data_IF_323603062848
#
_entry.id   IF_323603062848
#
_cell.length_a   1.000
_cell.length_b   1.000
_cell.length_c   1.000
_cell.angle_alpha   90.00
_cell.angle_beta   90.00
_cell.angle_gamma   90.00
#
_symmetry.space_group_name_H-M   'P 1'
#
loop_
_entity.id
_entity.type
_entity.pdbx_description
1 polymer ?
#
# COMPACT_ATOMS: atom_id res chain seq x y z
N UNK A 1 1.60 -5.31 47.25
CA UNK A 1 1.07 -6.03 45.96
C UNK A 1 0.81 -5.07 44.90
N UNK A 2 1.18 -4.32 43.93
CA UNK A 2 0.79 -3.79 43.03
C UNK A 2 0.45 -4.53 41.78
N UNK A 3 -1.25 -4.86 42.06
CA UNK A 3 -1.78 -5.41 40.69
C UNK A 3 -1.64 -4.07 39.43
N UNK A 4 -0.70 -4.22 38.62
CA UNK A 4 -0.79 -3.56 37.10
C UNK A 4 -1.25 -3.91 36.57
N UNK A 5 -2.80 -3.48 36.34
CA UNK A 5 -3.64 -3.22 35.45
C UNK A 5 -3.12 -3.41 34.41
N UNK A 6 -2.77 -4.89 33.83
CA UNK A 6 -2.65 -5.11 31.93
C UNK A 6 -3.97 -3.83 31.10
N UNK A 7 -3.04 -3.07 30.81
CA UNK A 7 -4.28 -2.38 29.95
C UNK A 7 -4.13 -3.38 28.71
N UNK A 8 -5.58 -3.38 28.74
CA UNK A 8 -5.22 -4.51 26.93
C UNK A 8 -5.92 -3.30 25.73
N UNK A 9 -4.70 -3.35 25.30
CA UNK A 9 -4.16 -2.68 24.03
C UNK A 9 -5.41 -2.99 22.92
N UNK A 10 -6.19 -1.53 22.42
CA UNK A 10 -6.99 -1.64 21.03
C UNK A 10 -6.33 -2.27 20.13
N UNK A 11 -7.54 -3.17 19.71
CA UNK A 11 -6.63 -4.23 18.53
C UNK A 11 -7.50 -3.16 17.26
N UNK A 12 -6.67 -3.04 15.51
CA UNK A 12 -7.31 -2.96 15.06
C UNK A 12 -8.51 -3.06 14.71
N UNK A 13 -9.36 -2.67 14.22
CA UNK A 13 -10.69 -2.78 13.65
C UNK A 13 -11.07 -4.05 12.65
N UNK A 14 -12.06 -5.10 12.62
CA UNK A 14 -12.30 -5.30 11.26
C UNK A 14 -13.14 -4.71 10.33
N UNK A 15 -12.35 -4.51 9.28
CA UNK A 15 -13.20 -3.97 7.35
C UNK A 15 -14.47 -4.76 7.74
N UNK A 16 -15.00 -5.78 7.71
CA UNK A 16 -15.65 -6.79 7.43
C UNK A 16 -16.87 -6.57 8.35
N UNK A 17 -16.14 -6.05 9.81
CA UNK A 17 -17.38 -5.41 10.70
C UNK A 17 -18.63 -4.19 10.42
N UNK A 18 -17.98 -3.53 9.39
CA UNK A 18 -18.23 -2.34 8.86
C UNK A 18 -18.64 -2.02 7.40
N UNK A 19 -18.30 -2.40 6.83
CA UNK A 19 -18.25 -2.52 5.30
C UNK A 19 -19.57 -3.90 4.71
N UNK A 20 -20.32 -3.18 4.22
CA UNK A 20 -21.16 -4.28 3.40
C UNK A 20 -21.35 -3.73 1.89
N UNK A 21 -20.81 -4.64 1.15
CA UNK A 21 -21.11 -4.91 -0.23
C UNK A 21 -22.58 -4.60 -1.12
N UNK A 22 -23.17 -4.16 -1.84
CA UNK A 22 -24.24 -4.28 -2.69
C UNK A 22 -24.07 -5.38 -3.53
N UNK A 23 -23.14 -5.98 -3.78
CA UNK A 23 -23.96 -7.28 -4.61
C UNK A 23 -22.68 -7.97 -3.98
N UNK A 24 -22.90 -9.68 -4.10
CA UNK A 24 -22.14 -10.52 -3.36
C UNK A 24 -20.79 -10.27 -4.33
N UNK A 25 -19.57 -10.40 -3.65
CA UNK A 25 -18.02 -10.38 -4.28
C UNK A 25 -17.01 -11.28 -2.90
N UNK A 26 -15.93 -11.47 -3.29
CA UNK A 26 -15.11 -12.37 -2.64
C UNK A 26 -14.69 -11.16 -1.38
N UNK A 27 -14.62 -12.14 -0.21
CA UNK A 27 -14.62 -11.19 1.12
C UNK A 27 -13.38 -10.73 1.57
N UNK A 28 -12.23 -10.80 0.39
CA UNK A 28 -11.01 -10.32 0.52
C UNK A 28 -11.02 -8.88 -0.13
N UNK A 29 -12.13 -8.10 -0.82
CA UNK A 29 -12.16 -6.77 -1.28
C UNK A 29 -12.40 -6.27 -0.61
N UNK A 30 -13.53 -6.71 0.72
CA UNK A 30 -14.12 -5.28 1.50
C UNK A 30 -13.40 -5.17 2.70
N UNK A 31 -13.28 -6.42 3.04
CA UNK A 31 -11.57 -7.23 4.21
C UNK A 31 -10.36 -5.90 4.16
N UNK A 32 -9.34 -6.10 3.03
CA UNK A 32 -8.61 -4.81 2.45
C UNK A 32 -8.96 -4.01 2.83
N UNK A 33 -7.85 -2.84 3.90
CA UNK A 33 -7.92 -1.73 3.71
C UNK A 33 -6.86 -1.14 4.22
N UNK A 34 -6.37 -0.19 4.74
CA UNK A 34 -5.18 0.67 4.79
C UNK A 34 -4.86 1.69 6.18
N UNK A 35 -4.54 0.08 7.26
CA UNK A 35 -4.33 0.76 8.50
C UNK A 35 -2.60 1.39 8.74
N UNK A 36 -2.77 2.17 9.31
CA UNK A 36 -1.41 3.23 9.94
C UNK A 36 -0.92 2.48 10.78
N UNK A 37 -1.44 1.80 12.21
CA UNK A 37 -1.34 0.70 12.66
C UNK A 37 0.19 -0.16 13.18
N UNK A 38 1.13 -0.55 13.06
CA UNK A 38 2.38 -1.46 12.81
C UNK A 38 2.85 -1.87 14.11
N UNK A 39 3.14 -2.62 14.16
CA UNK A 39 3.99 -3.24 15.24
C UNK A 39 5.54 -3.01 15.61
N UNK A 40 6.16 -2.94 14.15
CA UNK A 40 7.43 -2.71 14.17
C UNK A 40 8.47 -4.00 13.91
N UNK A 41 8.20 -5.08 14.37
CA UNK A 41 8.70 -6.36 13.98
C UNK A 41 8.52 -6.79 12.49
N UNK A 42 9.42 -7.25 12.13
CA UNK A 42 10.42 -7.51 10.71
C UNK A 42 9.40 -8.42 10.14
N UNK A 43 9.54 -8.51 9.32
CA UNK A 43 8.78 -9.23 7.86
C UNK A 43 10.03 -10.76 7.89
N UNK A 44 9.67 -11.63 7.52
CA UNK A 44 10.60 -12.82 7.15
C UNK A 44 10.83 -12.34 5.67
N UNK A 45 12.00 -13.07 5.21
CA UNK A 45 12.18 -13.06 3.43
C UNK A 45 10.79 -13.96 2.84
N UNK A 46 10.63 -15.17 3.53
CA UNK A 46 9.73 -15.74 2.60
C UNK A 46 8.28 -15.31 2.71
N UNK A 47 7.65 -14.14 3.80
CA UNK A 47 6.63 -13.29 3.73
C UNK A 47 6.85 -12.44 2.55
N UNK A 48 7.62 -11.92 2.71
CA UNK A 48 7.87 -10.57 1.70
C UNK A 48 7.73 -10.95 -0.02
N UNK A 49 8.63 -11.89 -0.30
CA UNK A 49 8.72 -13.16 -1.47
C UNK A 49 7.23 -13.22 -1.98
N UNK A 50 6.85 -13.86 -0.78
CA UNK A 50 4.86 -13.93 -1.42
C UNK A 50 4.33 -13.08 -1.69
N UNK A 51 4.18 -12.08 -1.03
CA UNK A 51 3.65 -10.55 -1.22
C UNK A 51 4.36 -10.50 -3.36
N UNK A 52 5.32 -10.11 -3.57
CA UNK A 52 5.96 -9.87 -4.52
C UNK A 52 6.00 -10.52 -5.66
N UNK A 53 5.36 -11.97 -5.03
CA UNK A 53 4.89 -13.18 -6.00
C UNK A 53 3.25 -12.81 -6.31
N UNK A 54 2.87 -13.00 -5.72
CA UNK A 54 1.54 -12.09 -5.92
C UNK A 54 1.27 -10.79 -6.63
N UNK A 55 1.95 -9.84 -6.77
CA UNK A 55 2.61 -8.85 -7.74
C UNK A 55 2.06 -8.62 -8.85
N UNK A 56 3.73 -9.99 -9.04
CA UNK A 56 3.97 -10.76 -10.44
C UNK A 56 2.60 -10.84 -10.75
N UNK A 57 1.94 -11.69 -10.42
CA UNK A 57 0.75 -12.48 -11.17
C UNK A 57 -0.44 -11.26 -11.58
N UNK A 58 0.09 -10.11 -11.43
CA UNK A 58 -0.90 -8.82 -12.38
C UNK A 58 -1.33 -8.80 -13.59
N UNK A 59 -2.38 -8.86 -14.47
CA UNK A 59 -2.37 -8.66 -15.79
C UNK A 59 -1.31 -7.40 -15.99
N UNK A 60 -0.74 -7.54 -17.59
CA UNK A 60 -0.38 -6.01 -18.53
C UNK A 60 -0.34 -5.97 -19.54
N UNK A 61 -0.38 -4.71 -20.20
CA UNK A 61 -0.51 -4.52 -21.34
C UNK A 61 0.50 -5.32 -22.33
N UNK A 62 -0.09 -6.58 -23.19
CA UNK A 62 1.28 -6.95 -23.70
C UNK A 62 1.80 -8.02 -22.72
N UNK A 63 1.56 -8.02 -21.66
CA UNK A 63 2.75 -9.52 -20.65
C UNK A 63 3.38 -8.17 -20.76
N UNK A 64 3.67 -6.95 -20.67
CA UNK A 64 5.09 -6.23 -20.35
C UNK A 64 5.75 -6.52 -19.00
N UNK A 65 4.73 -6.32 -17.79
CA UNK A 65 5.59 -6.43 -16.47
C UNK A 65 6.02 -5.60 -15.96
N UNK A 66 5.71 -4.12 -16.88
CA UNK A 66 6.97 -3.02 -16.42
C UNK A 66 7.37 -2.37 -15.13
N UNK A 67 6.12 -3.34 -14.39
CA UNK A 67 7.02 -2.51 -12.47
C UNK A 67 8.01 -3.00 -12.18
N UNK A 68 8.20 -2.27 -11.32
CA UNK A 68 9.69 -2.83 -10.22
C UNK A 68 9.56 -2.19 -8.89
N UNK A 69 9.52 -3.24 -7.54
CA UNK A 69 9.58 -2.50 -6.58
C UNK A 69 10.59 -1.93 -5.64
N UNK A 70 11.02 -1.35 -5.96
CA UNK A 70 12.43 -1.01 -4.42
C UNK A 70 12.53 -0.71 -2.92
N UNK A 71 12.61 -1.57 -2.70
CA UNK A 71 12.70 -1.65 -0.98
C UNK A 71 13.43 -1.60 0.30
N UNK A 72 13.37 -1.26 0.83
CA UNK A 72 14.17 -1.47 2.22
C UNK A 72 13.17 -1.98 3.47
N UNK A 73 14.04 -2.95 4.35
CA UNK A 73 13.96 -3.45 5.50
C UNK A 73 13.60 -2.28 6.60
N UNK A 74 13.15 -2.69 7.29
CA UNK A 74 13.67 -1.67 9.08
C UNK A 74 14.89 -1.59 9.22
N UNK A 75 15.25 -3.36 9.59
CA UNK A 75 17.04 -3.19 10.06
C UNK A 75 18.17 -3.24 8.72
N UNK A 76 17.84 -2.72 7.68
CA UNK A 76 18.56 -2.47 6.45
C UNK A 76 19.16 -1.40 6.36
N UNK A 77 20.60 -0.92 6.06
CA UNK A 77 21.40 0.23 5.56
C UNK A 77 20.35 1.22 5.06
N UNK A 78 19.59 0.76 4.00
CA UNK A 78 19.21 1.49 2.87
C UNK A 78 17.83 2.30 3.83
N UNK A 79 17.68 1.81 4.85
CA UNK A 79 15.98 2.79 5.80
C UNK A 79 15.72 3.75 5.80
N UNK A 80 16.76 4.17 6.05
CA UNK A 80 17.30 5.98 5.88
C UNK A 80 16.39 6.63 5.23
N UNK A 81 17.24 6.24 4.02
CA UNK A 81 17.16 6.50 2.49
C UNK A 81 15.89 6.39 2.16
N UNK A 82 14.73 5.44 2.42
CA UNK A 82 13.68 5.60 2.00
C UNK A 82 12.30 6.28 2.93
N UNK A 83 12.90 6.20 4.36
CA UNK A 83 12.13 6.86 5.12
C UNK A 83 12.32 8.66 5.10
N UNK A 84 13.15 8.82 4.61
CA UNK A 84 13.17 10.71 4.62
C UNK A 84 13.04 10.88 3.23
N UNK A 85 12.19 9.88 2.55
CA UNK A 85 11.16 10.61 1.18
C UNK A 85 9.85 10.80 1.87
N UNK A 86 9.33 9.90 2.73
CA UNK A 86 8.25 10.49 3.29
C UNK A 86 7.97 11.90 3.51
N UNK A 87 6.70 12.35 3.86
CA UNK A 87 6.09 13.66 4.50
C UNK A 87 6.19 13.56 5.87
N UNK A 88 6.09 14.58 6.49
CA UNK A 88 6.02 14.89 7.83
C UNK A 88 4.71 13.48 8.42
N UNK A 89 3.23 13.75 7.91
CA UNK A 89 2.25 12.94 7.91
C UNK A 89 2.32 11.71 7.52
N UNK A 90 3.82 11.37 7.08
CA UNK A 90 3.33 9.70 6.71
C UNK A 90 4.83 9.38 7.61
N UNK A 91 5.50 10.39 7.95
CA UNK A 91 6.84 10.39 8.98
C UNK A 91 6.54 9.67 10.10
N UNK A 92 5.07 10.32 10.84
CA UNK A 92 4.11 10.28 11.88
C UNK A 92 3.76 8.49 12.76
N UNK A 93 3.57 7.62 11.79
CA UNK A 93 3.25 6.47 11.69
C UNK A 93 4.34 5.50 10.47
N UNK A 94 4.65 5.21 9.92
CA UNK A 94 5.63 4.55 8.85
C UNK A 94 6.68 4.39 9.61
N UNK A 95 7.32 4.97 10.98
CA UNK A 95 8.49 4.99 11.57
C UNK A 95 8.36 3.38 12.61
N UNK A 96 6.99 2.70 12.41
CA UNK A 96 6.57 0.87 12.91
C UNK A 96 6.53 0.31 11.50
N UNK A 97 6.94 0.90 10.40
CA UNK A 97 6.61 -0.09 9.38
C UNK A 97 8.02 -1.24 9.11
N UNK A 98 7.87 -2.16 8.87
CA UNK A 98 8.97 -3.35 8.66
C UNK A 98 9.45 -2.83 7.68
N UNK A 99 8.85 -2.81 6.50
CA UNK A 99 8.92 -2.35 5.09
C UNK A 99 8.50 -0.93 4.41
N UNK A 100 9.65 -0.42 3.62
CA UNK A 100 9.08 0.59 3.06
C UNK A 100 9.52 0.14 1.42
N UNK A 101 8.56 0.88 0.54
CA UNK A 101 8.37 0.30 -0.70
C UNK A 101 8.25 1.86 -2.17
N UNK A 102 9.16 1.51 -2.65
CA UNK A 102 8.86 2.41 -4.01
C UNK A 102 8.19 1.74 -4.89
N UNK A 103 7.17 1.88 -5.25
CA UNK A 103 6.57 1.51 -7.24
C UNK A 103 7.07 2.22 -8.06
N UNK A 104 8.01 1.23 -9.15
CA UNK A 104 8.28 2.17 -10.18
C UNK A 104 8.09 1.47 -11.25
N UNK A 105 7.35 2.71 -12.67
CA UNK A 105 6.94 1.72 -13.63
C UNK A 105 8.05 2.42 -14.89
N UNK A 106 8.01 0.64 -16.06
CA UNK A 106 8.77 1.47 -17.22
C UNK A 106 7.61 2.66 -17.82
N UNK A 107 8.19 3.26 -18.33
CA UNK A 107 7.64 4.57 -19.35
C UNK A 107 7.15 3.84 -20.94
N UNK A 108 8.09 2.68 -21.39
CA UNK A 108 8.07 2.28 -22.55
C UNK A 108 8.32 0.60 -22.57
N UNK A 109 7.94 0.47 -23.61
CA UNK A 109 7.71 -1.06 -24.20
C UNK A 109 8.95 -1.31 -24.48
N UNK A 110 9.36 -2.79 -23.46
CA UNK A 110 10.42 -3.02 -24.04
C UNK A 110 10.85 -3.90 -25.11
N UNK A 111 10.05 -4.53 -26.53
CA UNK A 111 9.81 -5.18 -27.37
C UNK A 111 10.19 -4.05 -28.11
N UNK A 112 9.92 -2.56 -28.14
CA UNK A 112 10.55 -1.67 -28.83
C UNK A 112 10.40 -0.26 -29.21
N UNK A 113 10.61 -0.03 -27.84
CA UNK A 113 10.79 1.20 -27.69
C UNK A 113 9.91 2.78 -27.28
N UNK A 114 8.65 2.08 -27.93
CA UNK A 114 7.73 3.09 -27.93
C UNK A 114 7.03 3.08 -26.27
N UNK A 115 6.40 4.15 -26.70
CA UNK A 115 5.88 4.87 -25.22
C UNK A 115 4.53 3.66 -24.70
N UNK A 116 4.55 3.67 -23.65
CA UNK A 116 3.64 2.47 -22.75
C UNK A 116 2.32 3.70 -21.74
N UNK A 117 1.43 4.11 -22.28
CA UNK A 117 0.52 5.03 -21.89
C UNK A 117 -0.21 4.61 -20.25
N UNK A 118 0.17 2.84 -20.49
CA UNK A 118 -0.49 2.58 -19.56
C UNK A 118 -0.22 2.16 -18.35
N UNK A 119 1.47 2.37 -18.26
CA UNK A 119 2.24 1.49 -17.29
C UNK A 119 2.11 2.40 -15.38
N UNK A 120 1.50 2.90 -15.46
CA UNK A 120 0.75 3.26 -14.25
C UNK A 120 -0.09 2.52 -13.95
N UNK A 121 -1.13 2.24 -14.83
CA UNK A 121 -2.66 1.26 -14.46
C UNK A 121 -1.64 -0.02 -14.12
N UNK A 122 -1.34 -0.13 -15.18
CA UNK A 122 -0.58 -2.15 -14.82
C UNK A 122 0.46 -1.84 -13.61
N UNK A 123 0.90 -1.13 -13.25
CA UNK A 123 1.46 -1.13 -11.99
C UNK A 123 0.39 -0.88 -10.64
N UNK A 124 -0.77 -0.07 -10.52
CA UNK A 124 -1.38 -0.14 -9.98
C UNK A 124 -2.14 -1.57 -9.61
N UNK A 125 -2.16 -3.22 -10.88
CA UNK A 125 -2.77 -3.94 -10.53
C UNK A 125 -1.97 -4.39 -9.77
N UNK A 126 -0.59 -4.16 -9.91
CA UNK A 126 0.54 -5.32 -9.17
C UNK A 126 0.25 -4.61 -7.71
N UNK A 127 0.43 -3.77 -7.46
CA UNK A 127 -0.38 -2.80 -6.34
C UNK A 127 -1.09 -3.69 -5.29
N UNK A 128 -2.49 -3.36 -6.19
CA UNK A 128 -3.25 -4.24 -5.63
C UNK A 128 -3.57 -5.74 -5.72
N UNK A 129 -2.31 -6.62 -6.23
CA UNK A 129 -2.40 -7.77 -5.91
C UNK A 129 -1.74 -8.07 -4.58
N UNK A 130 -0.30 -7.15 -4.69
CA UNK A 130 0.51 -7.29 -3.40
C UNK A 130 -0.68 -6.81 -2.16
N UNK A 131 -1.64 -6.15 -2.02
CA UNK A 131 -1.74 -5.71 -1.22
C UNK A 131 -3.31 -6.63 -0.64
N UNK A 132 -3.40 -7.58 -1.66
CA UNK A 132 -5.09 -7.99 -1.07
C UNK A 132 -3.53 -9.94 -0.92
N UNK A 133 -2.89 -10.11 -1.14
CA UNK A 133 -1.58 -10.92 -0.44
C UNK A 133 -1.54 -10.61 0.87
N UNK A 134 -1.16 -9.73 0.93
CA UNK A 134 -1.12 -8.90 2.36
C UNK A 134 -2.12 -9.16 3.57
N UNK A 135 -3.25 -8.86 3.21
CA UNK A 135 -4.53 -8.97 3.59
C UNK A 135 -4.69 -10.63 3.89
N UNK A 136 -4.54 -11.33 3.13
CA UNK A 136 -4.83 -13.06 3.46
C UNK A 136 -3.54 -13.71 4.30
N UNK A 137 -2.58 -12.70 4.25
CA UNK A 137 -1.52 -13.40 5.38
C UNK A 137 -1.52 -12.66 6.64
N UNK A 138 -2.65 -11.86 6.92
CA UNK A 138 -3.07 -10.86 8.19
C UNK A 138 -1.91 -9.80 8.57
N UNK A 139 -1.06 -9.41 7.25
CA UNK A 139 -0.25 -7.98 7.03
C UNK A 139 -1.17 -6.75 7.14
N UNK A 140 -0.22 -5.90 6.96
CA UNK A 140 -0.86 -4.20 6.65
C UNK A 140 0.01 -3.77 5.35
N UNK A 141 -0.61 -3.22 4.46
CA UNK A 141 -0.33 -2.68 2.89
C UNK A 141 -0.62 -1.14 2.80
N UNK A 142 -0.41 -0.43 3.25
CA UNK A 142 -0.51 0.87 3.35
C UNK A 142 -0.07 2.02 2.05
N UNK A 143 -1.13 1.89 1.00
CA UNK A 143 -0.32 2.89 -0.50
C UNK A 143 -0.11 4.23 0.10
N UNK A 144 0.83 4.57 -0.18
CA UNK A 144 1.11 6.41 -0.11
C UNK A 144 1.40 7.44 -1.26
N UNK A 145 0.78 8.66 -1.45
CA UNK A 145 1.55 9.28 -2.29
C UNK A 145 1.83 10.84 -1.42
N UNK A 146 2.05 11.14 -0.32
CA UNK A 146 2.62 11.88 1.15
C UNK A 146 3.70 11.44 0.86
N UNK A 147 5.03 11.78 -0.09
CA UNK A 147 6.42 11.29 -0.43
C UNK A 147 6.48 12.27 -1.45
N UNK A 148 8.04 12.81 -1.54
CA UNK A 148 8.32 13.81 -2.21
C UNK A 148 9.38 12.45 -4.08
N UNK A 149 8.64 12.49 -4.84
CA UNK A 149 8.50 12.17 -6.10
C UNK A 149 9.93 12.30 -6.45
N UNK A 150 10.45 13.57 -6.56
CA UNK A 150 11.81 14.08 -7.56
C UNK A 150 12.70 13.63 -6.69
N UNK A 151 12.72 13.46 -4.90
CA UNK A 151 14.03 13.33 -4.29
C UNK A 151 13.64 11.86 -4.37
N UNK A 152 12.71 11.06 -4.36
CA UNK A 152 13.21 9.39 -4.36
C UNK A 152 13.48 9.18 -5.95
N UNK A 153 13.29 9.82 -7.41
CA UNK A 153 14.01 9.37 -8.09
C UNK A 153 15.47 9.83 -8.06
N UNK A 154 16.02 10.92 -7.61
CA UNK A 154 17.50 11.15 -6.92
C UNK A 154 18.21 10.13 -5.88
N UNK A 155 17.35 10.15 -4.96
CA UNK A 155 18.01 9.21 -4.44
C UNK A 155 18.15 7.52 -3.87
N UNK A 156 17.13 6.92 -4.75
CA UNK A 156 17.35 5.90 -5.57
C UNK A 156 17.86 5.37 -7.20
N UNK A 157 18.45 6.26 -7.41
CA UNK A 157 19.01 6.39 -8.81
C UNK A 157 18.18 6.06 -10.15
N UNK A 158 17.06 6.02 -9.63
CA UNK A 158 15.65 6.01 -10.74
C UNK A 158 15.56 6.21 -11.82
N UNK A 159 16.17 5.63 -13.34
CA UNK A 159 16.46 6.41 -14.25
C UNK A 159 15.39 7.02 -15.11
N UNK A 160 15.54 7.73 -16.25
CA UNK A 160 14.16 8.70 -16.47
C UNK A 160 13.63 8.25 -17.36
N UNK A 161 13.83 6.77 -17.28
CA UNK A 161 12.49 6.14 -18.35
C UNK A 161 11.59 5.38 -17.61
N UNK A 162 12.25 5.35 -16.34
CA UNK A 162 10.87 4.79 -15.47
C UNK A 162 10.24 6.16 -14.51
N UNK A 163 9.06 5.48 -14.70
CA UNK A 163 7.94 6.93 -13.40
C UNK A 163 8.22 6.07 -12.50
N UNK A 164 7.89 6.90 -11.14
CA UNK A 164 7.70 7.11 -9.62
C UNK A 164 6.34 6.99 -9.54
N UNK A 165 5.38 5.75 -9.03
CA UNK A 165 4.23 5.26 -8.78
C UNK A 165 3.75 6.17 -7.29
N UNK A 166 4.18 5.33 -6.51
CA UNK A 166 3.55 5.03 -5.10
C UNK A 166 4.72 5.06 -4.04
N UNK A 167 4.56 4.98 -2.80
CA UNK A 167 5.44 4.37 -1.83
C UNK A 167 3.96 3.54 -1.13
N UNK A 168 4.39 2.22 0.02
CA UNK A 168 4.02 1.61 0.04
C UNK A 168 4.75 1.71 1.39
N UNK A 169 3.72 1.39 2.73
CA UNK A 169 4.22 0.62 3.63
C UNK A 169 3.72 -0.42 4.35
N UNK A 170 4.73 -1.65 4.50
CA UNK A 170 4.10 -3.04 4.55
C UNK A 170 4.27 -3.28 6.54
N UNK A 171 3.66 -4.00 7.10
CA UNK A 171 4.23 -4.30 8.46
C UNK A 171 3.11 -4.99 8.76
N UNK A 172 3.39 -6.03 10.42
CA UNK A 172 2.33 -6.12 11.11
C UNK A 172 1.45 -5.37 12.02
N UNK A 173 0.11 -6.17 11.93
CA UNK A 173 -0.67 -5.00 12.33
C UNK A 173 -0.48 -4.91 14.30
N UNK A 174 -0.47 -3.29 14.47
CA UNK A 174 0.05 -2.91 16.02
C UNK A 174 -1.65 -2.33 16.24
N UNK A 175 -1.30 -1.79 17.28
CA UNK A 175 -2.36 -0.83 18.44
C UNK A 175 -2.22 0.67 17.75
N UNK A 176 -3.89 0.77 17.83
CA UNK A 176 -4.27 2.39 17.26
C UNK A 176 -4.14 3.14 18.29
N UNK A 177 -3.49 2.67 19.18
CA UNK A 177 -2.95 3.19 20.91
C UNK A 177 -1.29 3.83 20.69
N UNK A 178 -0.95 3.49 19.65
CA UNK A 178 0.70 3.38 19.35
C UNK A 178 0.37 5.16 18.53
N UNK A 179 -0.83 5.19 18.02
CA UNK A 179 -0.33 6.18 16.95
C UNK A 179 -0.66 7.66 17.45
N UNK A 180 -0.21 8.86 16.87
CA UNK A 180 -1.12 10.82 17.47
C UNK A 180 -2.22 10.28 17.08
N UNK A 181 -3.05 10.86 18.33
CA UNK A 181 -4.45 11.21 18.35
C UNK A 181 -5.45 11.71 17.34
N UNK A 182 -5.06 11.94 16.57
CA UNK A 182 -5.85 12.71 15.73
C UNK A 182 -5.33 11.10 14.29
N UNK A 183 -4.45 10.80 14.67
CA UNK A 183 -4.31 9.47 13.70
C UNK A 183 -4.95 8.34 14.30
N UNK A 184 -4.74 8.33 14.97
CA UNK A 184 -5.78 7.14 16.17
C UNK A 184 -6.77 7.24 15.99
N UNK A 185 -7.68 8.11 16.12
CA UNK A 185 -9.00 8.66 15.86
C UNK A 185 -9.72 7.98 14.72
N UNK A 186 -8.70 8.57 13.24
CA UNK A 186 -8.75 8.16 12.16
C UNK A 186 -8.83 6.84 11.93
N UNK A 187 -7.64 6.03 12.38
CA UNK A 187 -7.69 4.84 12.33
C UNK A 187 -8.66 3.75 12.77
N UNK A 188 -9.66 4.44 13.80
CA UNK A 188 -10.83 3.60 14.26
C UNK A 188 -12.14 3.81 13.53
N UNK A 189 -12.06 4.66 12.18
CA UNK A 189 -13.11 5.03 11.56
C UNK A 189 -12.86 4.32 10.49
N UNK A 190 -13.53 2.93 10.54
CA UNK A 190 -13.93 2.09 8.62
C UNK A 190 -14.48 3.03 7.93
N UNK A 191 -14.25 3.41 6.72
CA UNK A 191 -15.03 4.18 5.43
C UNK A 191 -15.37 3.03 4.80
N UNK A 192 -16.81 3.72 4.39
CA UNK A 192 -17.00 2.75 3.28
C UNK A 192 -16.69 3.02 1.72
N UNK A 193 -17.39 2.79 0.58
CA UNK A 193 -17.54 3.40 -0.31
C UNK A 193 -18.84 3.85 -1.39
N UNK A 194 -18.53 4.58 -1.73
CA UNK A 194 -19.70 5.30 -2.40
C UNK A 194 -20.55 3.47 -3.49
N UNK A 195 -21.60 4.32 -3.20
CA UNK A 195 -22.55 3.19 -4.03
C UNK A 195 -21.93 2.88 -5.79
N UNK A 196 -22.21 1.41 -5.87
CA UNK A 196 -21.51 1.50 -7.76
C UNK A 196 -22.29 2.20 -8.58
N UNK A 197 -22.92 2.54 -8.87
CA UNK A 197 -24.18 3.28 -9.52
C UNK A 197 -23.14 4.91 -10.11
N UNK A 198 -22.14 5.23 -8.70
CA UNK A 198 -21.55 6.48 -8.99
C UNK A 198 -20.37 6.39 -9.89
N UNK A 199 -19.75 4.94 -10.19
CA UNK A 199 -18.58 4.65 -10.62
C UNK A 199 -18.79 3.69 -11.98
N UNK A 200 -20.31 4.00 -12.44
CA UNK A 200 -20.40 3.06 -13.67
C UNK A 200 -21.26 3.60 -15.29
N UNK A 201 -21.51 3.99 -16.16
CA UNK A 201 -22.01 4.09 -16.77
C UNK A 201 -21.84 3.55 -18.01
N UNK A 202 -23.08 2.90 -18.49
CA UNK A 202 -23.41 2.36 -19.82
C UNK A 202 -23.61 3.58 -21.12
N UNK A 203 -22.13 3.91 -22.14
CA UNK A 203 -22.03 4.41 -22.95
C UNK A 203 -21.21 5.21 -22.68
N UNK A 204 -21.62 7.04 -23.51
CA UNK A 204 -20.77 7.52 -23.29
C UNK A 204 -21.12 8.37 -21.76
N UNK A 205 -20.28 9.18 -21.38
CA UNK A 205 -19.47 10.25 -20.20
C UNK A 205 -21.27 10.24 -19.85
N UNK A 206 -21.75 10.18 -18.74
CA UNK A 206 -23.12 10.75 -18.38
C UNK A 206 -23.28 10.74 -16.56
N UNK A 207 -22.19 11.12 -16.18
CA UNK A 207 -21.77 11.34 -14.35
C UNK A 207 -22.47 13.36 -14.32
N UNK A 208 -22.66 13.01 -13.18
CA UNK A 208 -22.92 14.26 -12.50
C UNK A 208 -21.42 15.41 -12.32
N UNK A 209 -21.36 16.38 -12.79
CA UNK A 209 -20.31 17.11 -12.36
C UNK A 209 -19.79 17.86 -11.33
#
# INVERSE_FOLDING_TARGET
MYAAAMETLTALPKAEDFRRPEHEIESIFFRRWSPRAMTGEELTEQELLRLFEAARWAPSTYNEQEWRFLYARRSSPHWQTFFDLLTDGNKAWCHRAAVLIVVIARKTFTRNGKPNPVHLFDAGSAWQNLALQATAMGLVAHGMAGFDFDKARTALAVPEHYAVAAMIALGRPGSPDDLPEDLRKAELQITGRRPVQESICEGPFAFDS
#
